data_IF_717352515535
#
_entry.id   IF_717352515535
#
_cell.length_a   1.000
_cell.length_b   1.000
_cell.length_c   1.000
_cell.angle_alpha   90.00
_cell.angle_beta   90.00
_cell.angle_gamma   90.00
#
_symmetry.space_group_name_H-M   'P 1'
#
loop_
_entity.id
_entity.type
_entity.pdbx_description
1 polymer ?
#
# COMPACT_ATOMS: atom_id res chain seq x y z
N UNK A 1 16.69 32.50 26.87
CA UNK A 1 15.66 33.01 25.38
C UNK A 1 14.26 32.91 25.54
N UNK A 2 13.03 33.26 25.44
CA UNK A 2 12.08 32.87 25.85
C UNK A 2 11.27 32.59 24.30
N UNK A 3 11.18 31.29 23.96
CA UNK A 3 10.70 31.47 22.75
C UNK A 3 8.93 31.69 22.74
N UNK A 4 8.41 32.39 21.60
CA UNK A 4 7.22 32.64 21.32
C UNK A 4 6.09 31.23 21.74
N UNK A 5 4.81 31.47 21.27
CA UNK A 5 3.66 30.17 21.44
C UNK A 5 4.07 29.35 20.00
N UNK A 6 4.54 30.15 18.26
CA UNK A 6 4.73 29.79 17.54
C UNK A 6 5.42 28.95 17.46
N UNK A 7 6.92 29.38 17.52
CA UNK A 7 8.02 28.43 17.95
C UNK A 7 8.11 27.33 18.39
N UNK A 8 7.24 27.40 19.77
CA UNK A 8 6.87 25.88 20.45
C UNK A 8 5.56 25.07 19.58
N UNK A 9 5.10 25.63 18.69
CA UNK A 9 3.92 24.76 17.37
C UNK A 9 4.68 24.43 16.84
N UNK A 10 5.43 24.94 15.97
CA UNK A 10 6.79 24.83 14.83
C UNK A 10 7.63 23.55 15.23
N UNK A 11 7.91 23.51 16.42
CA UNK A 11 8.67 22.13 16.90
C UNK A 11 8.07 21.04 17.23
N UNK A 12 6.88 21.49 17.84
CA UNK A 12 6.00 20.22 18.05
C UNK A 12 5.54 19.61 16.67
N UNK A 13 5.55 19.85 15.26
CA UNK A 13 4.84 19.69 14.55
C UNK A 13 6.43 18.69 13.63
N UNK A 14 7.78 19.77 13.75
CA UNK A 14 8.56 19.14 13.05
C UNK A 14 9.26 17.20 13.83
N UNK A 15 8.67 17.71 15.36
CA UNK A 15 8.76 16.20 16.18
C UNK A 15 7.68 15.44 15.72
N UNK A 16 6.67 15.61 15.24
CA UNK A 16 5.14 14.71 14.54
C UNK A 16 5.67 13.97 13.83
N UNK A 17 6.58 15.22 12.99
CA UNK A 17 6.59 14.27 11.46
C UNK A 17 8.08 13.56 11.25
N UNK A 18 8.83 13.93 12.36
CA UNK A 18 9.89 12.73 12.68
C UNK A 18 9.51 11.69 13.12
N UNK A 19 8.54 11.32 14.25
CA UNK A 19 7.99 10.53 14.64
C UNK A 19 7.24 9.82 13.17
N UNK A 20 6.81 10.02 12.49
CA UNK A 20 5.74 9.44 11.26
C UNK A 20 6.77 9.01 10.80
N UNK A 21 7.62 9.71 10.00
CA UNK A 21 8.50 8.52 9.51
C UNK A 21 9.47 7.58 10.07
N UNK A 22 9.61 7.89 11.30
CA UNK A 22 10.22 6.37 12.23
C UNK A 22 9.00 5.45 11.64
N UNK A 23 8.00 5.52 12.69
CA UNK A 23 7.08 4.28 12.25
C UNK A 23 6.25 3.82 11.13
N UNK A 24 6.51 4.68 10.12
CA UNK A 24 6.52 4.12 8.81
C UNK A 24 7.27 3.52 8.17
N UNK A 25 8.79 3.85 8.57
CA UNK A 25 10.17 2.79 8.86
C UNK A 25 10.27 1.65 9.20
N UNK A 26 9.85 1.49 10.37
CA UNK A 26 9.31 0.81 11.75
C UNK A 26 8.17 -0.54 11.11
N UNK A 27 7.38 -0.18 10.71
CA UNK A 27 6.09 -0.44 9.54
C UNK A 27 7.02 -1.56 8.68
N UNK A 28 7.48 -0.68 7.52
CA UNK A 28 8.29 -1.09 6.46
C UNK A 28 9.10 -2.70 6.99
N UNK A 29 9.53 -2.38 7.95
CA UNK A 29 10.94 -3.46 8.25
C UNK A 29 10.32 -4.35 9.36
N UNK A 30 8.87 -4.25 9.57
CA UNK A 30 8.49 -5.29 10.53
C UNK A 30 7.30 -6.15 9.88
N UNK A 31 6.49 -5.61 8.75
CA UNK A 31 5.04 -6.03 8.30
C UNK A 31 5.68 -7.22 7.73
N UNK A 32 4.89 -8.78 7.96
CA UNK A 32 5.34 -9.99 7.26
C UNK A 32 4.19 -10.40 6.45
N UNK A 33 3.41 -9.74 6.81
CA UNK A 33 1.66 -10.05 5.84
C UNK A 33 0.69 -8.94 5.52
N UNK A 34 0.36 -9.03 4.91
CA UNK A 34 -0.25 -7.80 3.70
C UNK A 34 -1.80 -7.39 5.14
N UNK A 35 -1.92 -6.21 4.84
CA UNK A 35 -2.89 -5.56 5.82
C UNK A 35 -4.05 -6.48 5.62
N UNK A 36 -4.26 -6.57 4.37
CA UNK A 36 -5.55 -7.58 4.21
C UNK A 36 -5.51 -8.77 2.71
N UNK A 37 -5.57 -9.86 3.00
CA UNK A 37 -6.51 -10.52 1.63
C UNK A 37 -7.34 -11.29 2.14
N UNK A 38 -8.55 -11.55 0.92
CA UNK A 38 -9.48 -12.15 0.53
C UNK A 38 -9.59 -12.56 -0.36
N UNK A 39 -10.46 -13.68 -1.25
CA UNK A 39 -10.45 -14.45 -2.36
C UNK A 39 -12.30 -13.04 -2.71
N UNK A 40 -12.22 -12.72 -3.60
CA UNK A 40 -13.54 -12.18 -4.38
C UNK A 40 -14.30 -12.62 -5.33
N UNK A 41 -15.86 -12.55 -6.00
CA UNK A 41 -16.34 -13.30 -6.95
C UNK A 41 -16.41 -14.59 -6.57
N UNK A 42 -16.84 -15.22 -7.20
CA UNK A 42 -17.37 -16.49 -7.79
C UNK A 42 -16.72 -17.40 -8.67
N UNK A 43 -16.47 -18.43 -8.80
CA UNK A 43 -15.92 -19.40 -9.77
C UNK A 43 -15.04 -18.82 -11.05
N UNK A 44 -14.74 -19.08 -12.30
CA UNK A 44 -13.83 -18.63 -13.11
C UNK A 44 -13.63 -16.92 -12.82
N UNK A 45 -14.47 -15.99 -12.33
CA UNK A 45 -14.17 -14.54 -12.08
C UNK A 45 -13.77 -14.05 -10.77
N UNK A 46 -12.98 -15.29 -10.00
CA UNK A 46 -12.32 -14.99 -8.83
C UNK A 46 -11.55 -14.58 -8.79
N UNK A 47 -10.75 -13.53 -8.06
CA UNK A 47 -9.31 -12.55 -7.46
C UNK A 47 -9.41 -13.34 -6.19
N UNK A 48 -8.00 -13.53 -6.50
CA UNK A 48 -7.69 -12.94 -4.60
C UNK A 48 -7.18 -11.38 -4.72
N UNK A 49 -7.89 -10.49 -3.55
CA UNK A 49 -7.65 -9.05 -3.29
C UNK A 49 -6.69 -9.38 -2.43
N UNK A 50 -6.03 -8.32 -2.06
CA UNK A 50 -4.83 -8.00 -1.17
C UNK A 50 -3.80 -6.67 -1.66
N UNK A 51 -4.47 -6.47 0.32
CA UNK A 51 -4.18 -4.80 0.45
C UNK A 51 -2.59 -5.00 1.45
N UNK A 52 -1.40 -4.43 0.76
CA UNK A 52 0.19 -4.29 1.44
C UNK A 52 0.42 -3.27 1.68
N UNK A 53 1.13 -2.80 2.78
CA UNK A 53 1.42 -1.72 2.89
C UNK A 53 2.48 -1.07 2.06
N UNK A 54 2.40 -0.27 1.87
CA UNK A 54 2.24 1.04 1.74
C UNK A 54 0.77 1.33 1.64
N UNK A 55 -0.24 0.62 1.40
CA UNK A 55 -1.45 1.04 0.59
C UNK A 55 -1.50 1.08 -0.47
N UNK A 56 -1.04 -0.55 -1.01
CA UNK A 56 -1.20 -0.70 -2.31
C UNK A 56 -1.98 -1.89 -2.66
N UNK A 57 -2.97 -1.99 -3.32
CA UNK A 57 -4.27 -3.04 -3.67
C UNK A 57 -3.64 -3.94 -4.76
N UNK A 58 -3.42 -4.73 -4.68
CA UNK A 58 -3.44 -6.25 -5.82
C UNK A 58 -4.21 -6.87 -6.26
N UNK A 59 -4.45 -6.88 -7.26
CA UNK A 59 -5.49 -8.15 -7.65
C UNK A 59 -5.26 -9.16 -8.11
N UNK A 60 -5.29 -10.37 -7.78
CA UNK A 60 -4.35 -11.33 -7.93
C UNK A 60 -5.09 -12.67 -8.44
N UNK A 61 -4.72 -13.28 -10.07
CA UNK A 61 -5.92 -14.38 -10.68
C UNK A 61 -5.23 -15.62 -8.92
N UNK A 62 -6.45 -16.46 -8.81
CA UNK A 62 -6.28 -17.48 -7.61
C UNK A 62 -5.73 -18.74 -8.25
N UNK A 63 -5.80 -18.97 -9.55
CA UNK A 63 -5.07 -20.58 -9.87
C UNK A 63 -3.52 -20.41 -10.35
N UNK A 64 -3.52 -19.39 -10.72
CA UNK A 64 -1.80 -19.14 -11.19
C UNK A 64 -1.35 -18.18 -10.40
N UNK A 65 -2.14 -17.38 -9.27
CA UNK A 65 -0.71 -16.45 -8.82
C UNK A 65 -0.36 -14.77 -8.98
N UNK A 66 -0.91 -14.90 -10.78
CA UNK A 66 -0.63 -13.70 -11.41
C UNK A 66 -1.31 -12.78 -10.70
N UNK A 67 -0.42 -11.31 -10.57
CA UNK A 67 -0.97 -10.02 -10.17
C UNK A 67 -1.57 -9.64 -11.81
N UNK A 68 -3.03 -9.55 -11.30
CA UNK A 68 -3.51 -9.12 -13.00
C UNK A 68 -3.83 -7.37 -12.89
N UNK A 69 -3.68 -6.95 -11.77
CA UNK A 69 -3.24 -4.93 -11.66
C UNK A 69 -2.90 -4.84 -10.03
N UNK A 70 -2.60 -3.74 -9.91
CA UNK A 70 -1.30 -3.19 -8.67
C UNK A 70 -1.99 -1.79 -8.34
N UNK A 71 -2.35 -1.35 -7.73
CA UNK A 71 -2.63 0.28 -7.59
C UNK A 71 -1.53 0.73 -7.21
N UNK A 72 -1.81 2.51 -7.19
CA UNK A 72 -0.71 3.18 -6.32
C UNK A 72 -0.95 3.31 -5.00
N UNK A 73 0.22 3.51 -4.15
CA UNK A 73 0.17 3.70 -2.46
C UNK A 73 -1.08 4.50 -2.03
N UNK A 74 -2.21 4.07 -1.68
CA UNK A 74 -2.66 4.95 -1.11
C UNK A 74 -3.89 5.20 -1.51
N UNK A 75 -4.04 4.83 -2.84
CA UNK A 75 -5.42 4.90 -3.93
C UNK A 75 -5.68 3.89 -4.47
N UNK A 76 -6.30 3.19 -3.88
CA UNK A 76 -6.66 1.67 -4.33
C UNK A 76 -7.28 1.93 -5.55
N UNK A 77 -8.04 2.61 -6.43
CA UNK A 77 -8.39 2.67 -7.44
C UNK A 77 -7.84 2.98 -8.66
N UNK A 78 -6.92 3.73 -7.99
CA UNK A 78 -5.96 4.02 -9.32
C UNK A 78 -5.02 3.16 -9.78
N UNK A 79 -4.79 2.85 -10.98
CA UNK A 79 -3.76 1.53 -11.70
C UNK A 79 -2.47 2.39 -11.70
N UNK A 80 -1.26 1.41 -11.30
CA UNK A 80 -0.30 2.11 -11.01
C UNK A 80 0.77 2.23 -12.28
N UNK A 81 1.14 3.65 -12.25
CA UNK A 81 1.37 3.63 -13.55
C UNK A 81 2.56 2.74 -14.36
N UNK A 82 2.61 2.99 -15.84
CA UNK A 82 2.95 1.88 -16.31
C UNK A 82 2.82 0.16 -16.01
N UNK A 83 2.29 -0.05 -15.25
CA UNK A 83 1.45 -1.59 -15.52
C UNK A 83 1.38 -2.21 -16.43
N UNK A 84 1.94 -3.57 -16.78
CA UNK A 84 2.01 -4.01 -18.35
C UNK A 84 0.92 -5.15 -17.53
N UNK A 85 -0.20 -5.75 -17.93
CA UNK A 85 -0.87 -6.80 -17.45
C UNK A 85 -0.80 -8.04 -18.03
N UNK A 86 -0.41 -8.98 -17.97
CA UNK A 86 -0.18 -10.00 -18.32
C UNK A 86 -0.70 -10.37 -19.72
N UNK A 87 -0.36 -10.76 -20.94
CA UNK A 87 -1.22 -10.63 -22.07
C UNK A 87 -1.85 -11.76 -21.99
N UNK A 88 -2.84 -12.37 -22.69
CA UNK A 88 -3.60 -13.78 -22.98
C UNK A 88 -2.93 -14.37 -23.81
N UNK A 89 -1.93 -15.18 -23.96
CA UNK A 89 -1.55 -15.91 -24.93
C UNK A 89 -0.30 -16.55 -24.84
N UNK A 90 0.65 -16.44 -23.65
CA UNK A 90 1.87 -16.61 -23.38
C UNK A 90 2.01 -17.65 -22.18
N UNK A 91 1.69 -18.99 -22.59
CA UNK A 91 2.41 -19.67 -21.10
C UNK A 91 2.60 -20.82 -22.42
#
# INVERSE_FOLDING_TARGET
MNFGPEYLKAQALKSAENHLKRAANFTAFNIKNPLFQRRMGKGSASVFVRLEWPGVLAVIDPDTGTVLAVSEPGQPEVLKAGFLPPMPGTL
#
